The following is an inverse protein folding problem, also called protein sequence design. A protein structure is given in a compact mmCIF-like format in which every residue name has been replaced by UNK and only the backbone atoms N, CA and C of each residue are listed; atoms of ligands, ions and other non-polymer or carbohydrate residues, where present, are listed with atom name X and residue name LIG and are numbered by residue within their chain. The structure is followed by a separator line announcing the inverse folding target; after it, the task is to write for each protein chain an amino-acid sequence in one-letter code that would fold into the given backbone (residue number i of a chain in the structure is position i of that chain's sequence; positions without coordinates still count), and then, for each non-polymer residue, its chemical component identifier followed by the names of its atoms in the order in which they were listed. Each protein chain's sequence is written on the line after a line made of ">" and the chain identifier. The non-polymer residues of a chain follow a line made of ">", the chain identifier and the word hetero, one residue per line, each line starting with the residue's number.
data_IF_712903903320
#
_entry.id   IF_712903903320
#
_cell.length_a   1.000
_cell.length_b   1.000
_cell.length_c   1.000
_cell.angle_alpha   90.00
_cell.angle_beta   90.00
_cell.angle_gamma   90.00
#
_symmetry.space_group_name_H-M   'P 1'
#
loop_
_entity.id
_entity.type
_entity.pdbx_description
1 polymer ?
#
# COMPACT_ATOMS: atom_id res chain seq x y z
N UNK A 1 5.42 6.98 -7.52
CA UNK A 1 6.53 6.80 -7.05
C UNK A 1 6.94 7.08 -5.72
N UNK A 2 6.89 8.57 -5.60
CA UNK A 2 7.92 8.88 -4.51
C UNK A 2 7.42 8.13 -2.93
N UNK A 3 5.93 7.94 -2.77
CA UNK A 3 5.36 7.43 -1.61
C UNK A 3 5.80 6.03 -1.61
N UNK A 4 5.66 5.08 -2.40
CA UNK A 4 6.24 3.44 -2.64
C UNK A 4 7.40 3.19 -2.63
N UNK A 5 8.13 4.60 -3.25
CA UNK A 5 9.67 4.15 -2.45
C UNK A 5 10.36 4.22 -0.96
N UNK A 6 9.03 5.56 -0.77
CA UNK A 6 9.06 5.84 0.73
C UNK A 6 8.72 5.18 1.57
N UNK A 7 7.92 3.77 1.11
CA UNK A 7 7.02 2.70 1.96
C UNK A 7 8.13 2.05 2.08
N UNK A 8 8.77 1.61 1.07
CA UNK A 8 9.95 0.43 1.12
C UNK A 8 10.85 0.13 1.76
N UNK A 9 11.53 1.62 1.65
CA UNK A 9 12.53 2.52 2.78
C UNK A 9 12.56 1.94 3.96
N UNK A 10 11.31 2.44 4.69
CA UNK A 10 10.64 2.50 5.99
C UNK A 10 10.75 0.84 5.98
N UNK A 11 9.97 0.12 5.36
CA UNK A 11 10.27 -1.15 5.47
C UNK A 11 11.35 -1.73 5.71
N UNK A 12 12.24 -1.62 4.98
CA UNK A 12 13.56 -2.36 5.31
C UNK A 12 14.29 -1.82 6.40
N UNK A 13 14.71 -0.68 6.75
CA UNK A 13 15.06 0.22 7.93
C UNK A 13 14.43 -0.40 9.24
N UNK A 14 13.17 -0.61 9.33
CA UNK A 14 12.39 -1.26 10.19
C UNK A 14 12.67 -2.63 10.48
N UNK A 15 12.60 -3.50 9.54
CA UNK A 15 13.09 -4.77 9.39
C UNK A 15 15.11 -4.77 10.26
N UNK A 16 15.80 -4.17 9.25
CA UNK A 16 17.10 -4.19 10.09
C UNK A 16 17.05 -3.57 11.64
N UNK A 17 16.67 -2.37 12.17
CA UNK A 17 16.47 -1.94 13.09
C UNK A 17 15.89 -1.87 14.23
N UNK A 18 15.04 -2.22 14.12
CA UNK A 18 13.76 -3.15 14.86
C UNK A 18 13.38 -4.09 14.86
N UNK A 19 14.25 -4.72 13.56
CA UNK A 19 13.46 -6.39 13.88
C UNK A 19 12.05 -7.05 13.10
N UNK A 20 11.48 -5.53 12.75
CA UNK A 20 10.04 -5.83 12.36
C UNK A 20 9.76 -6.28 11.14
N UNK A 21 9.55 -8.01 11.40
CA UNK A 21 9.11 -8.51 9.88
C UNK A 21 7.99 -7.75 9.42
N UNK A 22 7.89 -7.92 8.08
CA UNK A 22 6.54 -7.60 7.25
C UNK A 22 5.60 -8.57 7.19
N UNK A 23 4.46 -8.85 7.50
CA UNK A 23 3.62 -9.68 7.51
C UNK A 23 2.62 -9.93 5.78
N UNK A 24 2.96 -8.99 5.26
CA UNK A 24 2.26 -9.26 3.91
C UNK A 24 3.17 -8.09 3.04
N UNK A 25 2.78 -8.44 2.03
CA UNK A 25 3.88 -7.76 0.66
C UNK A 25 2.82 -6.71 0.63
N UNK A 26 1.81 -6.98 0.88
CA UNK A 26 0.38 -5.97 0.59
C UNK A 26 0.58 -4.73 2.09
N UNK A 27 1.39 -4.76 3.02
CA UNK A 27 2.20 -3.76 4.18
C UNK A 27 2.19 -2.68 3.39
N UNK A 28 3.31 -2.94 2.42
CA UNK A 28 4.14 -1.66 1.67
C UNK A 28 2.83 -0.69 1.39
N UNK A 29 2.30 -1.60 0.00
CA UNK A 29 0.94 -0.58 -0.34
C UNK A 29 -0.19 0.18 0.06
N UNK A 30 -0.50 -0.59 1.42
CA UNK A 30 -1.45 0.31 2.74
C UNK A 30 0.00 1.45 3.35
N UNK A 31 0.84 1.00 3.34
CA UNK A 31 1.87 2.47 3.83
C UNK A 31 1.98 3.23 3.00
N UNK A 32 2.07 3.04 1.69
CA UNK A 32 2.33 4.17 0.57
C UNK A 32 0.76 4.75 0.65
N UNK A 33 -0.37 3.86 0.73
CA UNK A 33 -1.71 4.45 0.70
C UNK A 33 -1.85 6.11 2.09
N UNK A 34 -1.43 5.77 2.93
CA UNK A 34 -1.11 6.40 4.14
C UNK A 34 -0.30 7.90 3.95
N UNK A 35 0.66 7.62 3.62
CA UNK A 35 1.83 8.72 3.46
C UNK A 35 0.84 9.49 2.20
N UNK A 36 0.24 9.13 0.75
CA UNK A 36 -0.40 9.55 -0.24
C UNK A 36 -1.40 10.03 0.43
N UNK A 37 -2.37 9.86 1.44
CA UNK A 37 -3.28 10.26 2.27
C UNK A 37 -2.94 11.63 2.95
N UNK A 38 -1.54 11.77 3.68
CA UNK A 38 -0.76 12.60 4.38
C UNK A 38 -0.08 13.50 3.60
N UNK A 39 0.05 13.46 2.16
CA UNK A 39 0.47 14.37 1.01
C UNK A 39 -0.92 15.21 0.39
N UNK A 40 -1.84 14.51 0.59
CA UNK A 40 -3.01 15.07 -0.07
C UNK A 40 -3.63 16.37 0.86
N UNK A 41 -3.68 16.06 2.20
CA UNK A 41 -3.96 17.19 2.98
C UNK A 41 -2.80 18.18 2.78
N UNK A 42 -1.71 18.01 2.16
CA UNK A 42 -1.00 19.47 2.54
C UNK A 42 -0.92 19.93 1.40
N UNK A 43 -1.92 19.62 0.06
CA UNK A 43 -2.21 20.15 -1.65
C UNK A 43 -3.36 20.99 -0.94
N UNK A 44 -3.58 21.85 -1.92
CA UNK A 44 -5.19 22.32 -2.11
C UNK A 44 -5.59 22.44 -3.50
N UNK A 45 -7.13 22.82 -3.35
CA UNK A 45 -8.31 22.31 -4.42
C UNK A 45 -7.80 21.51 -5.26
N UNK A 46 -7.59 21.48 -6.83
CA UNK A 46 -8.24 20.28 -7.32
C UNK A 46 -6.99 18.97 -7.07
N UNK A 47 -5.86 19.97 -6.89
CA UNK A 47 -4.14 19.24 -6.84
C UNK A 47 -4.65 17.77 -5.59
N UNK A 48 -5.53 17.91 -4.41
CA UNK A 48 -6.10 17.40 -2.98
C UNK A 48 -6.78 16.96 -3.74
N UNK A 49 -8.52 16.76 -4.58
CA UNK A 49 -8.71 15.91 -4.67
C UNK A 49 -8.58 14.67 -5.62
N UNK A 50 -7.52 14.91 -5.98
CA UNK A 50 -7.24 14.25 -7.22
C UNK A 50 -5.99 12.97 -6.77
N UNK A 51 -4.96 13.56 -5.54
CA UNK A 51 -4.47 12.84 -4.82
C UNK A 51 -4.90 11.75 -4.05
N UNK A 52 -5.84 12.44 -3.10
CA UNK A 52 -7.53 11.71 -2.56
C UNK A 52 -7.81 10.27 -3.18
N UNK A 53 -8.21 10.88 -4.27
CA UNK A 53 -8.84 9.98 -5.36
C UNK A 53 -8.05 8.84 -5.51
N UNK A 54 -7.08 9.10 -5.73
CA UNK A 54 -5.97 7.98 -6.36
C UNK A 54 -5.52 7.02 -5.12
N UNK A 55 -5.06 7.88 -3.55
CA UNK A 55 -5.02 7.22 -2.85
C UNK A 55 -6.01 5.88 -2.28
N UNK A 56 -7.34 6.52 -2.26
CA UNK A 56 -8.71 5.33 -2.57
C UNK A 56 -8.59 4.51 -3.50
N UNK A 57 -7.99 4.70 -4.93
CA UNK A 57 -8.14 3.64 -5.94
C UNK A 57 -7.18 2.54 -5.84
N UNK A 58 -5.99 3.31 -5.03
CA UNK A 58 -5.01 2.15 -4.97
C UNK A 58 -5.40 0.89 -3.76
N UNK A 59 -5.97 2.05 -2.59
CA UNK A 59 -6.57 1.03 -1.38
C UNK A 59 -7.27 -0.22 -1.70
N UNK A 60 -8.32 0.39 -2.62
CA UNK A 60 -8.95 -0.53 -3.38
C UNK A 60 -8.37 -1.24 -3.99
N UNK A 61 -7.60 -1.25 -5.22
CA UNK A 61 -7.03 -2.34 -5.96
C UNK A 61 -6.26 -2.78 -5.47
N UNK A 62 -5.51 -3.07 -4.20
CA UNK A 62 -4.77 -3.20 -3.19
C UNK A 62 -5.62 -4.54 -2.64
N UNK A 63 -6.82 -3.85 -1.76
CA UNK A 63 -7.91 -4.77 -1.25
C UNK A 63 -8.59 -6.01 -2.03
N UNK A 64 -8.74 -6.06 -3.38
CA UNK A 64 -9.29 -6.37 -4.13
C UNK A 64 -7.83 -7.69 -4.52
N UNK A 65 -6.69 -7.33 -5.32
CA UNK A 65 -5.65 -8.33 -4.81
C UNK A 65 -5.36 -9.47 -4.18
N UNK A 66 -5.29 -8.81 -2.96
CA UNK A 66 -5.57 -9.41 -1.55
C UNK A 66 -6.34 -10.85 -1.45
N UNK A 67 -7.52 -10.19 -1.78
CA UNK A 67 -8.69 -11.07 -1.46
C UNK A 67 -8.41 -11.89 -3.16
N UNK A 68 -8.02 -11.78 -4.31
CA UNK A 68 -7.77 -12.95 -5.03
C UNK A 68 -6.58 -13.59 -4.79
N UNK A 69 -5.33 -13.17 -4.01
CA UNK A 69 -4.21 -13.62 -3.69
C UNK A 69 -4.36 -14.56 -2.38
N UNK A 70 -5.38 -14.15 -1.56
CA UNK A 70 -5.83 -15.02 -0.32
C UNK A 70 -6.88 -16.53 -0.81
N UNK A 71 -7.46 -16.16 -2.40
CA UNK A 71 -8.77 -17.50 -2.21
C UNK A 71 -7.11 -18.79 -2.36
N UNK A 72 -8.17 -19.66 -1.64
CA UNK A 72 -7.63 -21.01 -1.95
C UNK A 72 -7.34 -21.30 -3.36
N UNK A 73 -6.47 -21.46 -4.10
CA UNK A 73 -6.16 -22.11 -5.43
C UNK A 73 -6.96 -23.04 -5.32
N UNK A 74 -7.83 -22.88 -6.65
CA UNK A 74 -8.39 -24.48 -6.84
C UNK A 74 -7.25 -25.40 -7.47
N UNK A 75 -6.75 -25.75 -7.00
CA UNK A 75 -5.46 -26.87 -7.24
C UNK A 75 -5.67 -28.33 -6.73
N UNK A 76 -6.66 -28.96 -6.70
CA UNK A 76 -6.54 -30.34 -6.32
C UNK A 76 -8.19 -30.82 -7.12
N UNK A 77 -8.38 -31.12 -8.58
CA UNK A 77 -8.95 -32.60 -8.79
C UNK A 77 -8.00 -33.16 -9.78
N UNK A 78 -7.33 -34.30 -9.26
CA UNK A 78 -7.00 -35.51 -9.80
C UNK A 78 -7.81 -36.25 -10.30
#
# INVERSE_FOLDING_TARGET
>A
LVALCWAMWNRRNRKTFEFKNMRSPFDVVYSACGYVTYWAGLLKGDDREAVEHGSKMLRINASNMMRICAAPGESMKS
#
